data_IF_463377873090
#
_entry.id   IF_463377873090
#
_cell.length_a   1.000
_cell.length_b   1.000
_cell.length_c   1.000
_cell.angle_alpha   90.00
_cell.angle_beta   90.00
_cell.angle_gamma   90.00
#
_symmetry.space_group_name_H-M   'P 1'
#
loop_
_entity.id
_entity.type
_entity.pdbx_description
1 polymer ?
#
# COMPACT_ATOMS: atom_id res chain seq x y z
N UNK A 1 -5.75 -2.39 -14.89
CA UNK A 1 -7.43 -3.02 -14.12
C UNK A 1 -7.49 -3.65 -15.54
N UNK A 2 -8.34 -4.23 -15.46
CA UNK A 2 -9.43 -4.46 -16.63
C UNK A 2 -10.97 -3.70 -15.93
N UNK A 3 -11.24 -3.29 -16.40
CA UNK A 3 -12.88 -2.34 -16.57
C UNK A 3 -13.43 -3.64 -16.94
N UNK A 4 -14.56 -4.50 -16.06
CA UNK A 4 -15.60 -5.55 -16.81
C UNK A 4 -16.55 -4.45 -16.63
N UNK A 5 -17.24 -3.95 -17.65
CA UNK A 5 -18.74 -3.41 -17.59
C UNK A 5 -19.48 -4.65 -18.13
N UNK A 6 -20.32 -5.26 -16.90
CA UNK A 6 -21.29 -6.22 -17.74
C UNK A 6 -22.55 -5.77 -18.39
N UNK A 7 -22.57 -5.56 -19.53
CA UNK A 7 -23.90 -5.49 -20.04
C UNK A 7 -24.93 -6.95 -20.36
N UNK A 8 -25.87 -7.15 -19.67
CA UNK A 8 -26.71 -8.54 -19.46
C UNK A 8 -27.42 -8.65 -20.68
N UNK A 9 -27.35 -9.99 -20.96
CA UNK A 9 -28.22 -10.14 -22.10
C UNK A 9 -28.27 -11.50 -21.47
N UNK A 10 -29.33 -11.93 -21.15
CA UNK A 10 -30.08 -13.47 -21.09
C UNK A 10 -30.21 -14.21 -22.16
N UNK A 11 -29.47 -15.04 -22.15
CA UNK A 11 -30.44 -16.10 -23.10
C UNK A 11 -28.43 -17.35 -23.13
N UNK A 12 -28.55 -18.79 -22.23
CA UNK A 12 -27.72 -19.67 -23.11
C UNK A 12 -27.76 -20.82 -21.94
N UNK A 13 -28.26 -22.16 -22.54
CA UNK A 13 -28.71 -23.43 -21.01
C UNK A 13 -27.20 -23.30 -20.54
N UNK A 14 -27.32 -23.88 -19.26
CA UNK A 14 -26.10 -24.35 -18.17
C UNK A 14 -26.64 -25.59 -18.22
N UNK A 15 -25.72 -26.32 -18.99
CA UNK A 15 -25.42 -27.77 -18.85
C UNK A 15 -25.30 -27.91 -17.12
N UNK A 16 -25.96 -28.48 -16.09
CA UNK A 16 -25.33 -28.79 -15.09
C UNK A 16 -24.51 -29.93 -14.92
N UNK A 17 -23.30 -29.53 -14.34
CA UNK A 17 -22.00 -30.48 -13.56
C UNK A 17 -22.00 -30.64 -12.03
N UNK A 18 -22.99 -32.04 -12.26
CA UNK A 18 -22.72 -32.75 -10.76
C UNK A 18 -21.26 -32.78 -10.35
N UNK A 19 -21.14 -32.08 -9.39
CA UNK A 19 -19.62 -32.37 -8.44
C UNK A 19 -20.43 -33.04 -7.15
N UNK A 20 -19.99 -34.16 -6.79
CA UNK A 20 -20.77 -35.44 -5.60
C UNK A 20 -19.49 -35.89 -5.52
N UNK A 21 -18.06 -35.25 -5.60
CA UNK A 21 -17.16 -35.67 -4.75
C UNK A 21 -17.03 -35.04 -3.37
N UNK A 22 -17.21 -36.17 -2.72
CA UNK A 22 -16.53 -35.31 -0.89
C UNK A 22 -15.69 -34.81 -1.29
N UNK A 23 -15.14 -33.37 -0.28
CA UNK A 23 -13.74 -33.41 -0.13
C UNK A 23 -13.54 -34.15 0.75
N UNK A 24 -12.37 -35.24 1.07
CA UNK A 24 -12.13 -36.07 1.70
C UNK A 24 -11.56 -35.23 3.05
N UNK A 25 -11.55 -35.81 4.49
CA UNK A 25 -11.18 -35.07 5.10
C UNK A 25 -9.48 -34.76 5.41
N UNK A 26 -8.99 -34.10 5.95
CA UNK A 26 -7.58 -33.64 6.28
C UNK A 26 -6.79 -35.19 6.91
N UNK A 27 -5.97 -35.98 6.09
CA UNK A 27 -5.09 -37.06 6.60
C UNK A 27 -5.73 -37.56 7.82
N UNK A 28 -6.42 -39.37 7.24
CA UNK A 28 -5.91 -40.42 8.26
C UNK A 28 -4.83 -40.49 8.54
N UNK A 29 -4.25 -40.39 9.84
CA UNK A 29 -2.94 -40.89 10.02
C UNK A 29 -1.65 -40.26 9.92
N UNK A 30 -2.06 -38.97 10.16
CA UNK A 30 -0.99 -37.90 10.43
C UNK A 30 -0.76 -37.64 12.01
N UNK A 31 -0.42 -38.14 12.61
CA UNK A 31 0.08 -38.34 14.47
C UNK A 31 1.27 -37.56 14.48
N UNK A 32 1.86 -36.25 13.76
CA UNK A 32 2.15 -35.41 14.14
C UNK A 32 1.42 -34.03 13.78
N UNK A 33 1.12 -33.03 14.47
CA UNK A 33 0.70 -31.73 14.78
C UNK A 33 1.47 -31.13 13.43
N UNK A 34 1.11 -30.44 12.51
CA UNK A 34 1.68 -29.57 11.59
C UNK A 34 2.52 -28.66 12.58
N UNK A 35 3.58 -28.67 12.72
CA UNK A 35 4.40 -27.27 13.11
C UNK A 35 4.00 -26.09 12.18
N UNK A 36 3.64 -25.10 13.12
CA UNK A 36 3.82 -23.75 12.96
C UNK A 36 4.25 -23.09 12.10
N UNK A 37 5.75 -23.28 12.33
CA UNK A 37 6.68 -23.03 12.20
C UNK A 37 7.48 -23.49 11.11
N UNK A 38 7.09 -24.28 10.14
CA UNK A 38 7.27 -25.24 9.18
C UNK A 38 6.55 -24.92 7.86
N UNK A 39 5.30 -23.26 8.00
CA UNK A 39 4.74 -23.40 6.94
C UNK A 39 5.34 -22.23 6.29
N UNK A 40 4.89 -22.21 4.94
CA UNK A 40 5.68 -21.05 3.92
C UNK A 40 4.58 -19.88 3.97
N UNK A 41 4.50 -19.02 5.19
CA UNK A 41 3.82 -17.23 4.93
C UNK A 41 4.94 -16.81 4.03
N UNK A 42 4.83 -15.50 4.47
CA UNK A 42 5.31 -14.27 3.42
C UNK A 42 6.82 -13.97 4.70
N UNK A 43 7.29 -15.24 4.90
CA UNK A 43 8.38 -15.70 5.84
C UNK A 43 9.32 -14.30 5.70
N UNK A 44 10.02 -14.16 4.48
CA UNK A 44 11.24 -13.39 4.11
C UNK A 44 11.36 -12.26 4.73
N UNK A 45 9.91 -11.22 4.87
CA UNK A 45 9.94 -10.03 5.04
C UNK A 45 9.37 -9.78 6.35
N UNK A 46 8.77 -10.97 6.88
CA UNK A 46 7.46 -10.68 8.28
C UNK A 46 8.66 -11.20 9.42
N UNK A 47 9.19 -12.21 8.91
CA UNK A 47 10.50 -12.99 10.20
C UNK A 47 11.94 -12.72 9.66
N UNK A 48 12.34 -12.28 8.74
CA UNK A 48 13.32 -11.41 8.31
C UNK A 48 13.10 -10.13 8.64
N UNK A 49 12.26 -9.66 8.91
CA UNK A 49 12.06 -8.09 9.63
C UNK A 49 13.64 -7.48 9.90
N UNK A 50 14.45 -7.95 10.74
CA UNK A 50 15.61 -8.08 10.73
C UNK A 50 16.52 -7.71 10.17
N UNK A 51 16.65 -8.48 8.92
CA UNK A 51 17.27 -7.97 7.64
C UNK A 51 16.97 -6.51 6.67
N UNK A 52 16.08 -5.86 7.46
CA UNK A 52 15.50 -4.93 6.67
C UNK A 52 15.75 -3.49 7.65
N UNK A 53 15.92 -2.11 7.04
CA UNK A 53 15.89 -0.81 7.81
C UNK A 53 14.79 0.09 6.95
N UNK A 54 14.58 1.18 7.75
CA UNK A 54 13.87 1.83 7.39
C UNK A 54 13.98 3.02 6.88
N UNK A 55 14.45 3.69 6.37
CA UNK A 55 15.20 5.29 5.72
C UNK A 55 13.57 6.59 5.62
N UNK A 56 13.55 7.38 6.60
CA UNK A 56 12.54 8.42 6.51
C UNK A 56 13.16 9.52 5.58
N UNK A 57 13.30 9.80 4.66
CA UNK A 57 13.58 10.82 3.62
C UNK A 57 12.47 12.25 3.86
N UNK A 58 13.14 13.22 4.41
CA UNK A 58 13.07 14.29 4.09
C UNK A 58 13.30 15.09 3.30
N UNK A 59 12.37 15.94 2.08
CA UNK A 59 13.06 16.41 0.89
C UNK A 59 12.52 17.68 0.99
N UNK A 60 13.35 18.60 1.19
CA UNK A 60 13.43 19.87 1.78
C UNK A 60 13.04 20.52 -0.31
N UNK A 61 14.09 20.50 -1.00
CA UNK A 61 14.24 21.44 -2.05
C UNK A 61 15.60 21.27 -2.79
N UNK A 62 15.55 22.09 -3.91
CA UNK A 62 16.98 22.05 -4.42
C UNK A 62 16.79 23.66 -4.14
N UNK A 63 18.75 24.11 -3.66
CA UNK A 63 18.91 25.22 -3.89
C UNK A 63 19.39 26.16 -4.63
N UNK A 64 18.83 27.39 -4.86
CA UNK A 64 19.58 28.19 -5.71
C UNK A 64 20.75 28.98 -5.52
N UNK A 65 21.67 28.86 -5.85
CA UNK A 65 23.11 29.69 -6.12
C UNK A 65 22.72 30.38 -7.25
N UNK A 66 23.25 32.13 -7.32
CA UNK A 66 23.29 33.06 -8.04
C UNK A 66 23.61 33.29 -9.21
N UNK A 67 23.25 34.20 -10.19
CA UNK A 67 22.80 33.98 -11.11
C UNK A 67 22.72 32.65 -12.32
N UNK A 68 21.75 31.92 -12.21
CA UNK A 68 21.47 31.14 -13.21
C UNK A 68 20.77 31.92 -14.02
N UNK A 69 20.76 32.20 -15.07
CA UNK A 69 20.47 33.13 -16.37
C UNK A 69 19.00 32.38 -17.10
N UNK A 70 17.95 32.04 -16.00
CA UNK A 70 16.95 31.83 -16.24
C UNK A 70 15.81 31.97 -17.43
N UNK A 71 16.03 31.88 -18.51
CA UNK A 71 15.76 32.01 -19.59
C UNK A 71 14.25 30.74 -19.97
N UNK A 72 14.37 29.97 -19.67
CA UNK A 72 13.44 29.09 -19.37
C UNK A 72 12.11 29.03 -18.88
N UNK A 73 11.90 30.07 -17.78
CA UNK A 73 10.98 30.21 -17.06
C UNK A 73 10.05 30.58 -17.46
N UNK A 74 9.26 30.50 -18.49
CA UNK A 74 8.05 31.48 -19.35
C UNK A 74 7.17 30.29 -18.96
N UNK A 75 7.14 29.25 -18.44
CA UNK A 75 6.40 28.21 -18.29
C UNK A 75 5.79 27.29 -16.96
N UNK A 76 6.42 27.38 -15.54
CA UNK A 76 6.85 26.78 -14.79
C UNK A 76 7.11 25.46 -14.96
N UNK A 77 8.46 25.03 -14.89
CA UNK A 77 9.06 23.85 -14.62
C UNK A 77 8.72 22.78 -13.41
N UNK A 78 7.42 22.20 -13.56
CA UNK A 78 7.54 21.32 -12.24
C UNK A 78 8.39 20.35 -12.57
N UNK A 79 9.08 19.38 -11.58
CA UNK A 79 9.90 18.60 -11.07
C UNK A 79 8.96 17.42 -9.94
N UNK A 80 10.03 16.13 -10.22
CA UNK A 80 9.65 15.34 -9.53
C UNK A 80 10.83 14.84 -9.07
N UNK A 81 11.05 14.06 -7.67
CA UNK A 81 12.64 13.20 -7.46
C UNK A 81 11.78 11.90 -6.97
N UNK A 82 12.66 10.95 -7.79
CA UNK A 82 12.58 9.54 -7.18
C UNK A 82 13.80 9.25 -6.48
N UNK A 83 13.41 8.87 -5.00
CA UNK A 83 14.19 8.29 -4.54
C UNK A 83 13.88 6.57 -4.20
N UNK A 84 15.35 5.94 -4.66
CA UNK A 84 15.54 4.49 -4.55
C UNK A 84 16.70 4.54 -4.20
N UNK A 85 16.83 2.89 -3.01
CA UNK A 85 18.05 2.24 -2.75
C UNK A 85 18.60 1.47 -4.37
N UNK A 86 19.89 1.31 -3.70
CA UNK A 86 20.62 0.70 -5.11
C UNK A 86 21.69 -0.31 -4.41
N UNK A 87 21.91 -1.52 -5.43
CA UNK A 87 22.27 -2.66 -4.92
C UNK A 87 22.09 -3.83 -5.16
N UNK A 88 23.03 -5.21 -5.33
CA UNK A 88 22.49 -6.17 -6.03
C UNK A 88 21.42 -6.84 -5.54
N UNK A 89 20.96 -6.33 -3.96
CA UNK A 89 19.61 -7.08 -3.61
C UNK A 89 19.13 -5.86 -2.80
N UNK A 90 18.45 -5.08 -3.11
CA UNK A 90 17.73 -4.01 -2.22
C UNK A 90 16.52 -4.89 -1.49
N UNK A 91 16.27 -5.97 -1.47
CA UNK A 91 15.18 -6.61 -1.24
C UNK A 91 13.45 -6.12 -2.04
N UNK A 92 13.84 -5.55 -2.91
CA UNK A 92 12.54 -4.72 -4.06
C UNK A 92 12.47 -6.34 -4.83
N UNK A 93 11.13 -6.23 -5.05
CA UNK A 93 11.06 -7.62 -5.85
C UNK A 93 9.78 -6.84 -7.27
N UNK A 94 9.69 -7.42 -7.82
CA UNK A 94 8.51 -7.16 -9.37
C UNK A 94 7.26 -6.57 -8.79
N UNK A 95 7.01 -7.50 -7.74
CA UNK A 95 5.55 -7.11 -7.52
C UNK A 95 5.30 -6.07 -6.50
N UNK A 96 6.27 -5.95 -5.20
CA UNK A 96 6.52 -5.04 -4.68
C UNK A 96 8.00 -4.23 -4.63
N UNK A 97 7.98 -3.19 -5.30
CA UNK A 97 9.11 -2.27 -4.74
C UNK A 97 9.70 -1.05 -3.73
N UNK A 98 9.78 -2.24 -2.66
CA UNK A 98 9.84 -1.71 -1.80
C UNK A 98 11.84 -1.03 -1.92
N UNK A 99 11.49 0.12 -1.79
CA UNK A 99 12.85 0.59 -2.47
C UNK A 99 12.78 1.58 -2.98
N UNK A 100 11.71 2.21 -3.68
CA UNK A 100 11.32 3.18 -4.47
C UNK A 100 10.22 4.36 -4.03
N UNK A 101 10.26 5.94 -3.86
CA UNK A 101 9.40 6.71 -3.83
C UNK A 101 9.56 7.84 -4.82
N UNK A 102 8.10 7.64 -5.32
CA UNK A 102 8.32 9.47 -6.00
C UNK A 102 7.53 10.29 -5.24
N UNK A 103 8.04 12.10 -5.14
CA UNK A 103 8.34 13.22 -4.41
C UNK A 103 7.73 13.72 -5.81
N UNK A 104 5.93 13.19 -6.50
CA UNK A 104 5.62 14.62 -7.30
C UNK A 104 5.14 15.28 -7.59
N UNK A 105 4.90 16.43 -5.89
CA UNK A 105 3.95 17.65 -5.78
C UNK A 105 5.02 18.73 -4.90
N UNK A 106 5.11 19.67 -5.99
CA UNK A 106 5.92 20.57 -5.92
C UNK A 106 5.01 21.90 -4.37
N UNK A 107 5.80 22.17 -3.83
CA UNK A 107 5.60 23.62 -2.96
C UNK A 107 5.61 24.91 -3.76
N UNK A 108 4.60 25.86 -3.50
CA UNK A 108 5.33 27.43 -3.78
C UNK A 108 6.34 27.72 -2.95
N UNK A 109 7.45 27.85 -3.10
CA UNK A 109 8.56 28.69 -2.63
C UNK A 109 8.13 30.09 -2.56
N UNK A 110 7.67 30.41 -0.96
CA UNK A 110 7.28 32.03 -0.49
C UNK A 110 8.26 32.99 -0.51
N UNK A 111 9.68 32.65 -0.05
CA UNK A 111 10.76 33.18 -0.23
C UNK A 111 11.66 32.99 -1.13
N UNK A 112 11.58 32.33 -3.06
CA UNK A 112 12.29 32.67 -3.50
C UNK A 112 13.58 32.13 -3.50
N UNK A 113 13.84 31.70 -2.31
CA UNK A 113 15.51 30.62 -2.03
C UNK A 113 15.91 29.44 -2.87
N UNK A 114 14.80 29.03 -3.03
CA UNK A 114 14.61 26.98 -3.74
C UNK A 114 14.32 27.17 -5.16
N UNK A 115 14.81 26.59 -5.83
CA UNK A 115 14.68 26.13 -7.15
C UNK A 115 13.47 25.49 -7.13
N UNK A 116 13.14 24.50 -6.45
CA UNK A 116 12.11 23.22 -6.54
C UNK A 116 12.53 23.38 -5.05
N UNK A 117 10.21 23.85 -4.44
CA UNK A 117 10.31 23.09 -3.05
C UNK A 117 9.39 21.75 -3.11
N UNK A 118 9.60 20.57 -1.85
CA UNK A 118 8.96 19.60 -2.08
C UNK A 118 8.26 20.17 -0.16
N UNK A 119 9.17 19.77 0.59
CA UNK A 119 8.97 19.56 1.98
C UNK A 119 7.80 18.26 2.33
N UNK A 120 8.28 17.49 1.82
CA UNK A 120 7.69 15.73 1.95
C UNK A 120 8.52 15.11 2.19
N UNK A 121 7.86 14.01 3.27
CA UNK A 121 8.68 12.67 3.95
C UNK A 121 7.85 11.52 2.79
N UNK A 122 8.59 10.76 2.84
CA UNK A 122 8.66 9.25 2.54
C UNK A 122 9.30 8.45 3.26
N UNK A 123 8.95 7.17 3.57
CA UNK A 123 9.48 6.26 3.93
C UNK A 123 10.61 4.85 2.71
N UNK A 124 11.40 5.01 2.81
CA UNK A 124 11.89 4.28 2.21
C UNK A 124 12.55 2.81 2.41
N UNK A 125 12.05 1.78 2.43
CA UNK A 125 12.61 -0.10 3.02
C UNK A 125 13.35 0.00 2.27
N UNK A 126 14.48 -0.92 2.78
CA UNK A 126 16.10 -1.12 2.08
C UNK A 126 16.68 -2.48 2.96
N UNK A 127 16.84 -3.26 2.42
CA UNK A 127 17.47 -4.57 2.97
C UNK A 127 19.13 -3.86 3.05
N UNK A 128 19.26 -4.42 4.48
CA UNK A 128 20.78 -4.14 5.16
C UNK A 128 21.55 -4.74 4.57
N UNK A 129 22.06 -6.14 4.15
CA UNK A 129 22.81 -6.40 3.20
C UNK A 129 22.73 -6.38 1.64
N UNK A 130 22.92 -5.85 0.78
CA UNK A 130 22.86 -5.94 -0.73
C UNK A 130 21.96 -4.39 -0.95
N UNK A 131 21.83 -3.92 -0.28
CA UNK A 131 21.82 -2.09 -1.01
C UNK A 131 23.15 -1.61 -0.24
N UNK A 132 23.42 -0.80 -1.45
CA UNK A 132 24.94 0.10 -1.32
C UNK A 132 24.87 1.32 -1.14
N UNK A 133 23.72 2.11 -1.32
CA UNK A 133 23.41 3.40 -1.38
C UNK A 133 21.55 3.49 -1.91
N UNK A 134 21.15 5.06 -0.94
CA UNK A 134 20.18 5.56 -1.63
C UNK A 134 20.52 6.45 -2.71
N UNK A 135 19.90 6.45 -3.83
CA UNK A 135 20.14 7.46 -4.98
C UNK A 135 18.90 8.02 -5.08
N UNK A 136 18.85 9.35 -5.34
CA UNK A 136 18.01 10.27 -5.29
C UNK A 136 18.29 10.96 -6.83
N UNK A 137 17.17 11.24 -7.61
CA UNK A 137 17.25 11.51 -8.84
C UNK A 137 16.20 12.30 -9.24
N UNK A 138 16.41 13.84 -9.66
CA UNK A 138 15.44 14.87 -10.01
C UNK A 138 15.07 14.59 -11.04
N UNK A 139 13.85 14.64 -12.22
CA UNK A 139 13.24 14.97 -13.44
C UNK A 139 12.89 15.70 -13.78
N UNK A 140 12.93 16.23 -15.01
CA UNK A 140 11.70 17.33 -15.00
C UNK A 140 10.56 16.70 -15.42
N UNK A 141 9.43 17.42 -15.22
CA UNK A 141 8.02 17.21 -15.57
C UNK A 141 7.81 18.00 -16.29
N UNK A 142 8.40 18.00 -18.03
CA UNK A 142 7.55 18.58 -18.97
C UNK A 142 6.64 18.04 -19.65
N UNK A 143 5.45 18.67 -20.69
CA UNK A 143 4.43 17.98 -21.22
C UNK A 143 4.46 16.90 -22.02
N UNK A 144 5.79 16.41 -22.45
CA UNK A 144 5.93 15.56 -23.83
C UNK A 144 6.96 14.43 -23.98
N UNK A 145 7.47 14.50 -22.66
CA UNK A 145 8.88 13.25 -22.43
C UNK A 145 9.59 13.63 -20.74
N UNK A 146 8.37 12.86 -20.04
CA UNK A 146 8.96 12.97 -18.82
C UNK A 146 10.32 12.14 -18.29
N UNK A 147 11.01 12.36 -19.13
CA UNK A 147 12.44 11.25 -18.88
C UNK A 147 13.39 12.47 -18.30
N UNK A 148 13.83 13.28 -18.36
CA UNK A 148 14.66 14.17 -18.60
C UNK A 148 15.62 13.72 -17.21
N UNK A 149 16.56 13.75 -16.96
CA UNK A 149 17.67 13.72 -15.36
C UNK A 149 18.01 15.12 -15.51
N UNK A 150 17.56 15.59 -14.32
CA UNK A 150 18.20 17.21 -14.16
C UNK A 150 19.16 16.97 -12.91
N UNK A 151 19.16 16.24 -12.30
CA UNK A 151 20.21 15.60 -11.43
C UNK A 151 20.25 14.46 -10.87
N UNK A 152 21.03 13.90 -10.62
CA UNK A 152 21.44 12.56 -9.93
C UNK A 152 21.95 12.36 -8.45
N UNK A 153 21.74 11.97 -7.62
CA UNK A 153 22.68 11.94 -6.13
C UNK A 153 22.27 10.71 -5.68
N UNK A 154 23.84 10.27 -4.97
CA UNK A 154 24.24 8.73 -4.44
C UNK A 154 24.52 9.12 -2.75
N UNK A 155 23.65 8.49 -1.98
CA UNK A 155 24.11 8.29 -0.77
C UNK A 155 24.44 7.27 -0.18
N UNK A 156 25.92 7.04 0.28
CA UNK A 156 26.47 5.37 0.32
C UNK A 156 25.71 4.96 1.14
N UNK A 157 25.18 3.80 2.05
CA UNK A 157 24.27 3.25 2.91
C UNK A 157 25.65 3.71 4.30
N UNK A 158 26.87 3.78 4.51
CA UNK A 158 27.71 4.07 5.25
C UNK A 158 27.35 5.21 5.89
N UNK A 159 27.26 6.15 4.61
CA UNK A 159 26.71 7.43 5.12
C UNK A 159 26.13 7.76 6.01
N UNK A 160 24.35 7.05 5.96
CA UNK A 160 23.54 7.19 6.54
C UNK A 160 23.57 7.48 7.92
N UNK A 161 22.70 8.06 8.83
CA UNK A 161 22.98 7.94 10.15
C UNK A 161 22.25 6.43 10.70
N UNK A 162 22.64 6.05 11.93
CA UNK A 162 22.96 4.94 12.77
C UNK A 162 20.87 4.42 12.64
N UNK A 163 20.55 3.48 13.05
CA UNK A 163 19.43 3.34 13.80
C UNK A 163 19.16 4.14 14.82
N UNK A 164 18.06 4.63 15.00
CA UNK A 164 17.80 5.21 16.05
C UNK A 164 18.36 6.90 16.24
N UNK A 165 19.66 6.89 15.69
CA UNK A 165 19.47 8.77 15.20
C UNK A 165 18.77 9.23 14.97
N UNK A 166 18.89 10.87 15.43
CA UNK A 166 18.01 11.73 14.47
C UNK A 166 18.14 12.05 13.09
N UNK A 167 17.39 12.95 12.62
CA UNK A 167 17.90 13.10 11.24
C UNK A 167 18.69 13.90 11.04
N UNK A 168 19.77 13.23 9.99
CA UNK A 168 20.98 13.60 9.47
C UNK A 168 20.73 14.62 8.14
N UNK A 169 21.09 15.98 8.01
CA UNK A 169 20.75 16.66 6.91
C UNK A 169 21.84 16.53 6.15
N UNK A 170 21.72 16.68 4.81
CA UNK A 170 21.86 16.49 3.53
C UNK A 170 22.22 17.34 2.69
N UNK A 171 23.37 17.96 2.05
CA UNK A 171 23.34 18.78 1.08
C UNK A 171 23.83 18.32 -0.30
N UNK A 172 23.83 17.85 -1.12
CA UNK A 172 24.20 17.47 -2.33
C UNK A 172 24.68 17.97 -3.55
N UNK A 173 25.46 18.26 -4.69
CA UNK A 173 25.45 18.30 -6.05
C UNK A 173 25.13 17.23 -6.73
N UNK A 174 24.69 17.30 -7.82
CA UNK A 174 24.64 16.21 -8.82
C UNK A 174 25.85 15.35 -9.04
N UNK A 175 25.98 14.09 -9.03
CA UNK A 175 27.36 13.18 -9.21
C UNK A 175 27.74 12.93 -10.75
N UNK A 176 26.71 13.66 -11.78
CA UNK A 176 26.72 13.33 -12.94
C UNK A 176 26.36 14.35 -13.56
N UNK A 177 26.87 15.34 -14.58
CA UNK A 177 26.55 16.46 -15.43
C UNK A 177 26.06 15.59 -16.96
N UNK A 178 24.45 16.05 -16.78
CA UNK A 178 23.82 15.15 -17.95
C UNK A 178 23.43 16.95 -18.83
N UNK A 179 24.20 17.74 -19.04
CA UNK A 179 24.04 18.89 -19.91
C UNK A 179 23.23 19.63 -19.75
N UNK A 180 22.38 19.59 -18.65
CA UNK A 180 22.21 20.77 -18.12
C UNK A 180 22.86 21.09 -16.99
N UNK A 181 24.10 21.21 -16.87
CA UNK A 181 25.06 22.23 -16.31
C UNK A 181 24.81 23.54 -16.98
N UNK A 182 25.31 24.44 -16.21
CA UNK A 182 24.83 25.65 -16.77
C UNK A 182 23.28 25.95 -15.98
N UNK A 183 22.46 24.98 -16.19
CA UNK A 183 20.79 25.60 -15.27
C UNK A 183 21.19 24.99 -13.66
N UNK A 184 21.91 23.87 -13.41
CA UNK A 184 22.04 24.07 -11.74
C UNK A 184 22.92 23.44 -11.95
N UNK A 185 24.33 23.82 -12.57
CA UNK A 185 25.47 24.00 -12.38
C UNK A 185 25.54 24.80 -10.77
N UNK A 186 25.93 24.13 -9.67
CA UNK A 186 26.19 25.05 -8.25
C UNK A 186 24.92 24.67 -7.08
N UNK A 187 23.39 24.09 -8.02
CA UNK A 187 22.62 23.54 -7.24
C UNK A 187 22.88 22.71 -6.37
N UNK A 188 22.15 21.96 -4.91
CA UNK A 188 22.30 21.88 -4.18
C UNK A 188 21.28 20.82 -3.93
N UNK A 189 20.59 19.95 -3.94
CA UNK A 189 19.25 19.43 -3.40
C UNK A 189 20.05 19.04 -1.70
N UNK A 190 18.53 19.61 -1.25
CA UNK A 190 18.59 19.77 0.24
C UNK A 190 17.38 18.60 0.93
N UNK A 191 17.82 17.68 1.69
CA UNK A 191 17.56 16.55 1.93
C UNK A 191 17.80 16.23 3.38
N UNK A 192 16.93 15.68 4.16
CA UNK A 192 17.15 14.93 5.46
C UNK A 192 17.12 13.44 5.69
N UNK A 193 17.77 12.81 5.94
CA UNK A 193 17.47 11.02 6.31
C UNK A 193 17.77 11.03 8.04
N UNK A 194 16.67 9.97 8.06
CA UNK A 194 16.49 8.84 9.46
C UNK A 194 16.21 7.69 8.76
N UNK A 195 17.30 6.87 9.78
CA UNK A 195 17.22 5.85 9.92
C UNK A 195 16.33 4.94 11.19
N UNK A 196 15.76 3.67 11.17
CA UNK A 196 14.80 3.53 11.88
C UNK A 196 14.81 1.73 11.66
N UNK A 197 14.97 1.03 12.18
CA UNK A 197 15.09 -0.47 11.95
C UNK A 197 14.32 -1.29 11.89
N UNK A 198 13.98 -1.97 10.61
CA UNK A 198 13.25 -2.81 10.55
C UNK A 198 12.24 -3.47 11.53
N UNK A 199 12.77 -3.95 12.44
CA UNK A 199 12.39 -4.94 13.67
C UNK A 199 11.41 -4.34 14.43
N UNK A 200 11.43 -2.91 14.27
CA UNK A 200 10.08 -2.52 15.07
C UNK A 200 8.82 -2.81 14.21
N UNK A 201 8.58 -3.73 14.07
CA UNK A 201 6.80 -4.49 13.77
C UNK A 201 5.93 -3.09 13.49
N UNK A 202 5.54 -3.05 12.60
CA UNK A 202 3.92 -2.44 13.19
C UNK A 202 3.13 -3.58 13.72
N UNK A 203 3.17 -3.13 14.70
CA UNK A 203 2.03 -4.21 15.97
C UNK A 203 1.11 -3.27 16.46
N UNK A 204 0.98 -2.19 16.38
CA UNK A 204 -0.04 -1.32 16.80
C UNK A 204 -0.24 -0.65 15.79
N UNK A 205 -1.76 -0.10 16.11
CA UNK A 205 -2.18 1.10 15.71
C UNK A 205 -1.33 2.49 15.14
N UNK A 206 -0.61 2.80 16.32
CA UNK A 206 0.52 3.31 16.53
C UNK A 206 1.27 3.72 15.99
N UNK A 207 1.91 2.59 15.66
CA UNK A 207 2.66 2.30 15.15
C UNK A 207 2.60 2.19 12.92
N UNK A 208 1.66 1.81 13.01
CA UNK A 208 1.38 2.50 11.32
C UNK A 208 0.75 3.68 11.28
N UNK A 209 0.11 4.54 12.11
CA UNK A 209 0.15 5.69 11.98
C UNK A 209 1.44 6.67 11.80
N UNK A 210 2.20 6.65 12.65
CA UNK A 210 3.82 7.12 12.60
C UNK A 210 4.44 6.14 11.44
N UNK A 211 4.51 5.55 10.70
CA UNK A 211 4.54 5.28 9.09
C UNK A 211 3.92 6.39 8.37
N UNK A 212 2.67 6.59 8.05
CA UNK A 212 1.98 7.67 7.44
C UNK A 212 2.21 9.05 7.69
N UNK A 213 3.00 9.25 8.06
CA UNK A 213 3.21 10.79 8.69
C UNK A 213 2.46 11.68 7.95
N UNK A 214 1.96 11.88 6.63
CA UNK A 214 1.12 12.76 5.67
C UNK A 214 -0.52 12.95 6.76
N UNK A 215 -0.71 11.83 7.42
CA UNK A 215 -2.19 11.48 7.47
C UNK A 215 -2.43 11.91 9.27
N UNK A 216 -1.91 12.05 9.76
CA UNK A 216 -1.65 12.88 11.67
C UNK A 216 -2.27 14.04 11.23
N UNK A 217 -3.73 13.61 12.25
CA UNK A 217 -4.81 14.56 12.27
C UNK A 217 -5.77 15.12 11.52
N UNK A 218 -5.51 13.86 9.69
CA UNK A 218 -6.89 14.05 8.85
C UNK A 218 -7.01 12.74 8.67
N UNK A 219 -6.73 11.47 9.41
CA UNK A 219 -7.34 10.40 9.54
C UNK A 219 -7.62 9.75 10.52
N UNK A 220 -9.18 9.55 10.96
CA UNK A 220 -9.40 8.95 12.03
C UNK A 220 -9.20 7.20 11.87
N UNK A 221 -8.53 6.52 12.60
CA UNK A 221 -8.67 4.94 12.68
C UNK A 221 -8.99 4.17 13.80
N UNK A 222 -9.97 3.56 13.04
CA UNK A 222 -10.48 2.79 14.01
C UNK A 222 -10.84 1.01 13.89
N UNK A 223 -10.71 0.43 14.88
CA UNK A 223 -10.80 -1.17 14.92
C UNK A 223 -12.15 -1.62 15.00
N UNK A 224 -12.92 -2.05 14.69
CA UNK A 224 -14.58 -3.27 14.86
C UNK A 224 -14.27 -4.91 14.87
N UNK A 225 -14.19 -5.11 16.18
CA UNK A 225 -14.18 -6.69 15.63
C UNK A 225 -15.66 -7.17 15.76
N UNK A 226 -15.67 -7.98 14.73
CA UNK A 226 -16.72 -8.89 14.35
C UNK A 226 -17.02 -9.83 14.42
N UNK A 227 -18.48 -10.04 15.55
CA UNK A 227 -18.22 -11.02 16.69
C UNK A 227 -19.32 -12.11 15.70
N UNK A 228 -18.68 -13.32 15.17
CA UNK A 228 -18.95 -14.17 13.80
C UNK A 228 -20.57 -15.53 14.94
N UNK A 229 -21.24 -15.83 13.82
CA UNK A 229 -21.42 -16.95 14.12
C UNK A 229 -20.59 -18.26 14.24
N UNK A 230 -20.55 -18.95 15.06
CA UNK A 230 -19.68 -20.05 15.56
C UNK A 230 -18.57 -19.60 16.43
N UNK A 231 -18.45 -18.22 16.70
CA UNK A 231 -17.42 -17.86 18.13
C UNK A 231 -16.04 -17.64 17.00
N UNK A 232 -16.01 -17.49 15.81
CA UNK A 232 -14.99 -16.75 15.02
C UNK A 232 -14.79 -15.47 15.19
N UNK A 233 -14.09 -14.63 15.12
CA UNK A 233 -14.29 -13.07 14.98
C UNK A 233 -13.44 -12.98 13.67
N UNK A 234 -14.00 -11.50 12.80
CA UNK A 234 -13.51 -10.97 12.18
C UNK A 234 -12.74 -9.46 12.70
N UNK A 235 -11.70 -9.08 11.69
CA UNK A 235 -11.69 -7.24 11.80
C UNK A 235 -11.98 -6.42 10.89
N UNK A 236 -12.79 -5.53 11.00
CA UNK A 236 -12.87 -4.17 10.10
C UNK A 236 -12.02 -3.53 10.45
N UNK A 237 -10.59 -2.50 9.75
CA UNK A 237 -10.40 -1.71 9.87
C UNK A 237 -10.70 -0.06 9.51
N UNK A 238 -10.93 0.42 9.89
CA UNK A 238 -11.41 1.60 9.39
C UNK A 238 -10.47 2.71 9.52
N UNK A 239 -10.52 3.80 8.40
CA UNK A 239 -9.65 4.78 8.06
C UNK A 239 -10.27 5.77 7.40
N UNK A 240 -10.87 6.62 7.97
CA UNK A 240 -11.66 8.00 7.63
C UNK A 240 -11.00 9.15 7.83
N UNK A 241 -11.65 10.59 6.95
CA UNK A 241 -11.06 11.24 6.78
C UNK A 241 -12.06 12.06 8.25
N UNK A 242 -11.16 13.37 8.60
CA UNK A 242 -11.68 13.85 10.20
C UNK A 242 -12.12 15.29 9.67
N UNK A 243 -12.49 16.18 10.61
CA UNK A 243 -12.97 17.18 10.02
C UNK A 243 -14.01 17.74 9.22
N UNK A 244 -13.68 18.91 8.66
CA UNK A 244 -14.65 19.11 7.21
C UNK A 244 -14.26 18.71 5.97
N UNK A 245 -13.75 17.93 6.15
CA UNK A 245 -12.95 17.28 4.74
C UNK A 245 -14.00 16.35 4.14
N UNK A 246 -14.33 16.81 3.07
CA UNK A 246 -15.40 16.07 2.04
C UNK A 246 -14.88 14.94 1.18
N UNK A 247 -15.44 13.72 1.56
CA UNK A 247 -15.19 12.52 0.65
C UNK A 247 -16.16 12.08 0.19
N UNK A 248 -15.63 11.78 -0.98
CA UNK A 248 -16.87 11.34 -2.33
C UNK A 248 -17.21 9.57 -2.07
N UNK A 249 -16.84 8.89 -1.11
CA UNK A 249 -17.48 7.86 -0.77
C UNK A 249 -16.26 6.85 -0.04
N UNK A 250 -17.07 5.80 0.02
CA UNK A 250 -16.49 4.52 1.69
C UNK A 250 -15.81 3.71 0.27
N UNK A 251 -14.68 2.70 0.59
CA UNK A 251 -14.01 1.58 -0.02
C UNK A 251 -14.03 0.63 1.26
N UNK A 252 -14.92 -0.50 0.46
CA UNK A 252 -15.02 -1.57 1.45
C UNK A 252 -13.47 -2.56 0.51
N UNK A 253 -12.26 -2.71 1.43
CA UNK A 253 -11.00 -3.29 1.23
C UNK A 253 -11.66 -5.36 1.70
N UNK A 254 -11.66 -5.72 0.55
CA UNK A 254 -11.73 -7.73 0.90
C UNK A 254 -9.79 -8.12 0.83
N UNK A 255 -9.36 -8.11 1.70
CA UNK A 255 -8.00 -8.40 1.64
C UNK A 255 -7.77 -9.91 0.98
N UNK A 256 -6.25 -9.97 0.50
CA UNK A 256 -5.73 -11.52 -0.24
C UNK A 256 -5.91 -12.89 1.16
N UNK A 257 -5.44 -13.19 0.55
CA UNK A 257 -4.87 -14.69 1.93
C UNK A 257 -3.68 -14.58 2.74
N UNK A 258 -3.30 -14.86 3.41
CA UNK A 258 -2.57 -14.57 4.38
C UNK A 258 -1.88 -12.88 4.52
N UNK A 259 -2.46 -12.20 3.66
CA UNK A 259 -1.96 -10.74 4.01
C UNK A 259 -2.80 -10.50 5.84
N UNK A 260 -1.38 -9.70 6.61
CA UNK A 260 -1.75 -9.76 7.77
C UNK A 260 -1.93 -7.90 7.80
N UNK A 261 -2.73 -7.48 6.97
CA UNK A 261 -2.26 -5.96 7.14
C UNK A 261 -2.75 -5.30 5.66
N UNK A 262 -3.44 -4.23 5.09
CA UNK A 262 -3.60 -3.63 4.36
C UNK A 262 -2.21 -2.72 3.77
N UNK A 263 -2.10 -2.92 2.39
CA UNK A 263 -1.29 -2.20 1.75
C UNK A 263 -1.00 -0.75 1.86
N UNK A 264 0.11 -0.18 2.43
CA UNK A 264 -0.45 1.30 3.01
C UNK A 264 -0.14 2.11 1.57
N UNK A 265 0.90 1.41 0.59
CA UNK A 265 1.13 2.08 -0.91
C UNK A 265 -0.52 1.88 -1.62
N UNK A 266 -1.29 1.25 -1.27
CA UNK A 266 -2.55 1.28 -2.24
C UNK A 266 -3.41 2.00 -2.15
N UNK A 267 -3.16 2.78 -0.15
CA UNK A 267 -4.39 3.10 0.86
C UNK A 267 -3.87 5.24 0.24
N UNK A 268 -2.64 5.05 0.16
CA UNK A 268 -1.93 6.39 -0.03
C UNK A 268 -2.07 7.16 -1.47
N UNK A 269 -1.86 5.83 -2.68
CA UNK A 269 -2.08 6.17 -3.73
C UNK A 269 -3.57 6.55 -4.32
N UNK A 270 -4.44 5.49 -4.06
CA UNK A 270 -5.76 5.36 -4.34
C UNK A 270 -6.75 6.21 -3.74
N UNK A 271 -6.61 6.44 -2.41
CA UNK A 271 -7.89 6.49 -1.75
C UNK A 271 -7.59 7.65 -0.69
N UNK A 272 -6.52 7.73 -0.24
CA UNK A 272 -5.97 8.32 1.35
C UNK A 272 -5.45 9.88 1.06
N UNK A 273 -4.37 10.00 0.21
CA UNK A 273 -3.68 10.92 0.15
C UNK A 273 -2.95 11.75 -1.17
N UNK A 274 -3.47 11.11 -2.37
CA UNK A 274 -2.92 11.29 -3.70
C UNK A 274 -4.15 12.23 -4.04
N UNK A 275 -4.30 13.29 -3.65
CA UNK A 275 -4.53 14.80 -4.10
C UNK A 275 -4.59 15.44 -3.02
N UNK A 276 -3.57 16.69 -3.42
CA UNK A 276 -3.51 18.23 -3.13
C UNK A 276 -4.81 18.44 -3.09
N UNK A 277 -5.93 19.57 -1.94
CA UNK A 277 -7.07 19.33 -2.18
C UNK A 277 -7.02 20.47 -3.80
N UNK A 278 -6.04 20.62 -4.18
CA UNK A 278 -6.26 21.05 -5.49
C UNK A 278 -5.72 20.31 -6.77
N UNK A 279 -5.18 19.11 -6.73
CA UNK A 279 -5.43 18.26 -7.44
C UNK A 279 -6.50 17.18 -7.97
N UNK A 280 -7.86 17.68 -7.38
CA UNK A 280 -8.85 17.38 -7.40
C UNK A 280 -9.14 15.72 -7.45
N UNK A 281 -8.30 14.71 -7.14
CA UNK A 281 -8.43 13.46 -7.14
C UNK A 281 -9.82 12.95 -6.07
N UNK A 282 -10.25 11.63 -6.14
CA UNK A 282 -11.06 11.25 -5.55
C UNK A 282 -10.60 10.83 -3.86
N UNK A 283 -11.30 11.17 -2.56
CA UNK A 283 -11.30 10.85 -1.38
C UNK A 283 -11.61 10.18 -0.60
N UNK A 284 -11.59 8.47 -0.57
CA UNK A 284 -12.60 7.75 0.16
C UNK A 284 -12.13 7.44 1.65
N UNK A 285 -13.30 7.19 2.67
CA UNK A 285 -12.59 6.68 3.76
C UNK A 285 -12.91 5.42 3.00
N UNK A 286 -11.69 4.26 4.08
CA UNK A 286 -10.82 3.18 3.32
C UNK A 286 -11.32 1.97 4.84
N UNK A 287 -11.98 0.76 4.19
CA UNK A 287 -12.82 -0.03 4.99
C UNK A 287 -11.72 -1.33 4.97
N UNK A 288 -11.27 -1.63 5.94
CA UNK A 288 -10.33 -2.85 5.95
C UNK A 288 -10.88 -4.54 6.51
N UNK A 289 -11.59 -5.25 5.47
CA UNK A 289 -11.75 -6.73 6.02
C UNK A 289 -10.60 -7.21 6.09
N UNK A 290 -10.44 -7.68 7.41
CA UNK A 290 -9.91 -9.29 7.73
C UNK A 290 -10.67 -9.90 7.92
N UNK A 291 -11.21 -10.90 7.02
CA UNK A 291 -12.00 -12.12 7.11
C UNK A 291 -11.40 -12.87 8.12
N UNK A 292 -12.07 -14.19 8.69
CA UNK A 292 -12.11 -14.74 9.74
C UNK A 292 -10.74 -15.82 9.78
N UNK A 293 -10.51 -16.03 8.46
CA UNK A 293 -9.84 -17.08 8.13
C UNK A 293 -8.35 -16.32 7.75
N UNK A 294 -8.36 -15.03 7.75
CA UNK A 294 -7.17 -14.24 7.46
C UNK A 294 -6.19 -14.08 7.88
N UNK A 295 -4.57 -13.73 7.75
CA UNK A 295 -3.37 -13.90 8.48
C UNK A 295 -4.29 -12.85 10.23
N UNK A 296 -4.63 -11.75 10.02
CA UNK A 296 -4.36 -11.09 11.26
C UNK A 296 -5.05 -11.85 12.32
N UNK A 297 -6.69 -12.19 11.78
CA UNK A 297 -7.59 -13.17 12.64
C UNK A 297 -6.62 -14.12 13.12
N UNK A 298 -6.39 -14.61 12.08
CA UNK A 298 -5.52 -16.19 12.64
C UNK A 298 -4.26 -15.66 14.07
N UNK A 299 -3.57 -14.75 13.71
CA UNK A 299 -2.44 -14.19 14.49
C UNK A 299 -2.70 -14.06 15.88
N UNK A 300 -4.30 -13.58 15.79
CA UNK A 300 -5.17 -12.68 17.32
C UNK A 300 -5.81 -14.27 18.08
N UNK A 301 -5.83 -15.58 17.21
CA UNK A 301 -6.44 -16.79 17.78
C UNK A 301 -7.87 -16.39 17.91
N UNK A 302 -8.16 -15.57 16.63
CA UNK A 302 -9.48 -15.55 16.73
C UNK A 302 -10.31 -16.40 16.13
N UNK A 303 -9.66 -17.75 15.53
CA UNK A 303 -10.24 -18.70 14.52
C UNK A 303 -9.92 -20.17 15.24
N UNK A 304 -11.44 -20.62 15.37
CA UNK A 304 -11.67 -21.84 15.86
C UNK A 304 -10.75 -23.21 14.87
N UNK A 305 -10.63 -23.19 13.86
CA UNK A 305 -9.68 -24.05 12.88
C UNK A 305 -8.62 -23.45 12.37
N UNK A 306 -7.62 -23.08 13.18
CA UNK A 306 -6.28 -21.80 12.31
C UNK A 306 -5.76 -23.07 11.70
N UNK A 307 -5.96 -24.48 11.35
CA UNK A 307 -5.59 -24.86 10.69
C UNK A 307 -5.04 -25.05 8.97
N UNK A 308 -6.08 -24.55 8.57
CA UNK A 308 -6.44 -24.72 7.21
C UNK A 308 -6.05 -23.40 6.63
N UNK A 309 -5.31 -22.52 6.97
CA UNK A 309 -4.02 -21.83 6.01
C UNK A 309 -5.06 -20.82 4.75
N UNK A 310 -5.51 -20.16 5.63
CA UNK A 310 -6.89 -19.50 4.83
C UNK A 310 -7.94 -20.03 3.82
N UNK A 311 -7.98 -21.46 4.46
CA UNK A 311 -9.53 -22.19 3.56
C UNK A 311 -10.15 -21.99 4.91
N UNK A 312 -11.14 -22.24 4.78
CA UNK A 312 -12.17 -22.77 6.15
C UNK A 312 -12.63 -24.71 5.61
N UNK A 313 -12.59 -25.35 6.80
CA UNK A 313 -13.30 -26.50 6.80
C UNK A 313 -14.28 -26.83 6.11
N UNK A 314 -15.06 -25.53 5.33
CA UNK A 314 -16.08 -26.28 4.91
C UNK A 314 -16.12 -25.92 3.56
N UNK A 315 -14.98 -25.41 2.84
CA UNK A 315 -14.23 -25.68 1.85
C UNK A 315 -15.21 -24.61 0.61
N UNK A 316 -15.80 -23.86 1.29
CA UNK A 316 -16.80 -23.34 0.48
C UNK A 316 -16.74 -21.57 0.95
N UNK A 317 -16.79 -20.27 0.42
CA UNK A 317 -16.87 -19.10 0.22
C UNK A 317 -18.19 -18.64 0.84
N UNK A 318 -18.72 -19.14 0.94
CA UNK A 318 -20.52 -19.11 1.93
C UNK A 318 -20.15 -18.74 3.30
N UNK A 319 -19.23 -19.26 4.04
CA UNK A 319 -19.25 -18.94 5.46
C UNK A 319 -18.53 -17.27 5.00
N UNK A 320 -17.88 -16.35 4.52
CA UNK A 320 -17.89 -15.19 4.28
C UNK A 320 -18.40 -14.30 4.41
N UNK A 321 -20.05 -14.74 3.89
CA UNK A 321 -20.84 -13.84 3.68
C UNK A 321 -21.49 -13.03 4.53
N UNK A 322 -21.54 -13.39 5.57
CA UNK A 322 -21.60 -12.54 6.91
C UNK A 322 -21.01 -11.47 7.79
N UNK A 323 -19.62 -11.80 7.51
CA UNK A 323 -18.59 -11.01 7.82
C UNK A 323 -18.30 -9.37 6.33
N UNK A 324 -18.73 -10.17 4.95
CA UNK A 324 -19.16 -8.61 4.25
C UNK A 324 -20.59 -7.83 4.70
N UNK A 325 -21.46 -8.59 5.34
CA UNK A 325 -22.70 -8.15 5.60
C UNK A 325 -22.33 -6.80 6.64
N UNK A 326 -21.54 -8.08 7.24
CA UNK A 326 -21.52 -6.67 8.89
C UNK A 326 -21.05 -5.41 8.55
N UNK A 327 -19.60 -5.71 7.75
CA UNK A 327 -18.68 -4.90 7.25
C UNK A 327 -19.52 -3.34 6.69
N UNK A 328 -20.17 -3.76 5.93
CA UNK A 328 -21.29 -2.84 4.96
C UNK A 328 -22.50 -2.06 6.06
N UNK A 329 -22.40 -3.05 6.74
CA UNK A 329 -23.33 -2.56 7.85
C UNK A 329 -22.86 -1.55 9.00
N UNK A 330 -21.92 -2.21 9.41
CA UNK A 330 -20.87 -0.58 9.82
C UNK A 330 -20.36 0.08 9.71
N UNK A 331 -20.00 0.02 7.97
CA UNK A 331 -20.02 1.10 7.19
C UNK A 331 -20.91 2.33 7.16
N UNK A 332 -21.86 1.71 7.03
CA UNK A 332 -22.68 2.68 7.17
C UNK A 332 -23.79 3.78 8.46
N UNK A 333 -23.39 2.55 9.35
CA UNK A 333 -23.77 3.24 11.12
C UNK A 333 -22.09 4.10 11.15
N UNK A 334 -20.99 3.95 10.32
CA UNK A 334 -20.09 4.84 10.70
C UNK A 334 -20.00 6.43 10.28
N UNK A 335 -20.38 6.31 8.27
CA UNK A 335 -20.49 7.22 7.76
C UNK A 335 -22.08 7.17 6.65
N UNK A 336 -22.20 8.23 6.42
CA UNK A 336 -23.22 8.22 5.07
C UNK A 336 -22.05 8.24 3.79
N UNK A 337 -22.26 7.85 3.11
CA UNK A 337 -21.53 7.01 1.89
C UNK A 337 -22.81 7.25 0.33
N UNK A 338 -22.44 8.37 -0.52
CA UNK A 338 -22.67 8.39 -1.96
C UNK A 338 -22.63 6.85 -2.67
N UNK A 339 -20.94 6.94 -2.69
CA UNK A 339 -20.60 5.70 -3.32
C UNK A 339 -20.11 5.00 -2.18
N UNK A 340 -20.19 3.82 -2.53
CA UNK A 340 -19.36 2.01 -2.21
C UNK A 340 -18.91 1.65 -3.50
N UNK A 341 -17.20 1.27 -3.27
CA UNK A 341 -16.61 0.50 -3.96
C UNK A 341 -16.62 -0.76 -3.36
N UNK A 342 -16.55 -1.89 -3.67
CA UNK A 342 -15.82 -3.10 -3.34
C UNK A 342 -14.05 -3.16 -4.39
N UNK A 343 -13.10 -2.91 -3.24
CA UNK A 343 -11.85 -3.35 -3.58
C UNK A 343 -11.59 -4.98 -3.00
N UNK A 344 -10.93 -5.71 -3.79
CA UNK A 344 -10.39 -6.73 -3.57
C UNK A 344 -9.42 -7.47 -4.68
N UNK A 345 -8.37 -7.74 -3.36
CA UNK A 345 -6.83 -8.69 -3.87
C UNK A 345 -7.23 -9.62 -3.50
N UNK A 346 -6.63 -10.96 -4.31
CA UNK A 346 -6.18 -12.29 -4.66
C UNK A 346 -7.43 -13.02 -4.21
N UNK A 347 -6.97 -13.57 -3.06
CA UNK A 347 -8.37 -14.53 -2.57
C UNK A 347 -9.73 -13.46 -1.98
N UNK A 348 -9.69 -12.09 -1.73
CA UNK A 348 -10.65 -11.47 -1.22
C UNK A 348 -11.51 -11.22 -2.52
N UNK A 349 -10.85 -11.29 -3.90
CA UNK A 349 -11.87 -11.29 -5.02
C UNK A 349 -12.46 -12.36 -4.86
N UNK A 350 -12.20 -13.57 -5.43
CA UNK A 350 -13.12 -14.80 -4.47
C UNK A 350 -14.09 -14.56 -3.80
N UNK A 351 -13.60 -14.18 -2.67
CA UNK A 351 -14.84 -13.89 -1.11
C UNK A 351 -15.48 -12.84 -2.08
N UNK A 352 -15.05 -11.89 -2.29
CA UNK A 352 -16.02 -10.59 -2.49
C UNK A 352 -17.19 -10.99 -3.85
N UNK A 353 -16.39 -11.48 -4.93
CA UNK A 353 -17.29 -11.92 -5.86
C UNK A 353 -18.42 -13.10 -5.59
N UNK A 354 -18.16 -13.84 -4.76
CA UNK A 354 -18.99 -14.97 -3.87
C UNK A 354 -20.67 -14.19 -3.79
N UNK A 355 -19.93 -12.91 -2.56
CA UNK A 355 -20.82 -12.34 -2.09
C UNK A 355 -21.56 -11.70 -3.11
N UNK A 356 -21.57 -11.53 -4.30
CA UNK A 356 -21.79 -10.05 -5.71
C UNK A 356 -22.87 -11.41 -5.83
N UNK A 357 -22.80 -12.68 -6.50
CA UNK A 357 -23.29 -13.68 -6.74
C UNK A 357 -24.69 -13.78 -6.05
N UNK A 358 -24.54 -13.74 -4.69
CA UNK A 358 -25.28 -14.87 -3.64
C UNK A 358 -26.03 -12.97 -2.94
N UNK A 359 -26.16 -12.08 -3.09
CA UNK A 359 -26.54 -10.78 -2.95
C UNK A 359 -26.67 -9.90 -4.67
N UNK A 360 -27.45 -9.45 -4.48
CA UNK A 360 -27.73 -8.86 -5.79
C UNK A 360 -26.44 -7.37 -5.87
N UNK A 361 -26.39 -6.61 -6.62
CA UNK A 361 -25.43 -6.00 -7.34
C UNK A 361 -25.53 -3.94 -6.03
N UNK A 362 -26.65 -4.22 -5.73
CA UNK A 362 -27.21 -2.80 -5.36
C UNK A 362 -26.59 -2.61 -3.98
N UNK A 363 -25.28 -3.04 -3.26
CA UNK A 363 -24.83 -1.97 -2.50
C UNK A 363 -23.76 -2.13 -3.02
N UNK A 364 -23.02 -1.87 -3.91
CA UNK A 364 -21.93 -1.26 -4.54
C UNK A 364 -22.08 -0.29 -5.62
N UNK A 365 -21.48 0.32 -6.02
CA UNK A 365 -21.54 1.10 -7.38
C UNK A 365 -20.25 0.76 -8.22
N UNK A 366 -19.35 0.75 -7.70
CA UNK A 366 -18.21 -0.10 -8.43
C UNK A 366 -17.16 -1.16 -7.66
N UNK A 367 -16.47 -1.72 -8.91
CA UNK A 367 -15.79 -2.98 -7.94
C UNK A 367 -14.18 -2.31 -9.01
N UNK A 368 -13.26 -3.16 -7.90
CA UNK A 368 -11.87 -3.36 -7.96
C UNK A 368 -11.13 -4.32 -7.89
N UNK A 369 -10.81 -5.06 -8.65
CA UNK A 369 -10.25 -6.56 -8.62
C UNK A 369 -8.69 -6.12 -9.10
N UNK A 370 -7.91 -6.41 -7.89
CA UNK A 370 -6.23 -6.21 -7.99
C UNK A 370 -5.69 -7.80 -8.27
N UNK A 371 -5.17 -8.52 -9.38
CA UNK A 371 -4.82 -10.15 -9.10
C UNK A 371 -5.60 -10.59 -8.27
N UNK A 372 -7.02 -11.17 -9.14
CA UNK A 372 -7.96 -11.74 -9.05
C UNK A 372 -7.62 -13.24 -9.04
N UNK A 373 -8.30 -13.75 -7.82
CA UNK A 373 -8.00 -14.89 -7.65
C UNK A 373 -9.40 -16.04 -8.00
N UNK A 374 -9.54 -16.49 -9.08
CA UNK A 374 -10.93 -16.71 -9.53
C UNK A 374 -11.14 -18.45 -10.20
N UNK A 375 -10.29 -19.08 -9.97
CA UNK A 375 -10.29 -20.52 -10.42
C UNK A 375 -9.29 -21.41 -8.79
N UNK A 376 -10.55 -21.89 -8.30
CA UNK A 376 -9.82 -22.19 -7.03
C UNK A 376 -9.56 -24.11 -7.18
N UNK A 377 -10.06 -24.19 -8.57
CA UNK A 377 -10.08 -26.06 -8.71
C UNK A 377 -8.57 -26.37 -9.22
N UNK A 378 -7.97 -25.48 -9.61
CA UNK A 378 -6.35 -25.58 -10.67
C UNK A 378 -5.21 -25.47 -9.64
N UNK A 379 -5.23 -24.48 -8.82
CA UNK A 379 -4.63 -24.41 -7.74
C UNK A 379 -4.56 -24.13 -5.94
N UNK A 380 -5.44 -24.32 -5.46
CA UNK A 380 -5.64 -25.15 -3.94
C UNK A 380 -5.99 -26.13 -3.70
N UNK A 381 -5.13 -27.17 -4.33
CA UNK A 381 -4.80 -28.45 -4.01
C UNK A 381 -3.82 -28.56 -2.47
#
# INVERSE_FOLDING_TARGET
>A
GILLRATGTADGAATSVSSGDPVYEPFEGSTRPPRIDEMPIYREFYDEHHLYRRAHILLEGVERKADINFWWRINAPEAYVNAQSQGPDTGSTEYFKIGSHKFSNQEDDEDGELLFAWDKKALLIYRINGTEAIKLTVYDKDTLTSDDILMDITVPVADLPQPGEGYKAFRKQSDEDYGYSDVLTGAELLFKIKVTEGADRVTSKEDLLKSMDDVEGKIDYGENVLELQGGDKALLQSWRHTGDQTVDGAVLWVMGRNDCFMHPHVLEGLFAVNSDPDDGGPRFDVYVLNWRENGLARHRGWVTDPFLMSHNKYGDFDVYLEETDMSLDLMKQLGTYDRVVGYAHSTGATILLNWILKNEEDKFDAFIFNAPFLDWGNVGG
#
